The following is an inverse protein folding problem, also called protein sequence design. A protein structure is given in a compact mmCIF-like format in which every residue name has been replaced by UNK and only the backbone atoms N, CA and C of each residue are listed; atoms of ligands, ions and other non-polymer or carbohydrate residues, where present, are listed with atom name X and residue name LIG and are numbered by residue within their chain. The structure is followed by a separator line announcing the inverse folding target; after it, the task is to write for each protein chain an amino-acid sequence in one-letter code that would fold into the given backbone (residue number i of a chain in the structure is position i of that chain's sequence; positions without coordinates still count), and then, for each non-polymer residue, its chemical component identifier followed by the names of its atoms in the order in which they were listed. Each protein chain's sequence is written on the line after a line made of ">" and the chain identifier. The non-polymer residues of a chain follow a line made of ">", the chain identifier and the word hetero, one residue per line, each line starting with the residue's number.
data_IF_065018635974
#
_entry.id   IF_065018635974
#
_cell.length_a   1.000
_cell.length_b   1.000
_cell.length_c   1.000
_cell.angle_alpha   90.00
_cell.angle_beta   90.00
_cell.angle_gamma   90.00
#
_symmetry.space_group_name_H-M   'P 1'
#
loop_
_entity.id
_entity.type
_entity.pdbx_description
1 polymer ?
#
# COMPACT_ATOMS: atom_id res chain seq x y z
N UNK A 1 1.93 5.19 1.30
CA UNK A 1 2.20 4.60 2.47
C UNK A 1 2.88 3.10 2.44
N UNK A 2 1.70 2.39 1.57
CA UNK A 2 1.99 0.65 1.76
C UNK A 2 3.39 0.58 0.88
N UNK A 3 3.63 1.10 -0.11
CA UNK A 3 4.50 0.56 -1.06
C UNK A 3 6.28 0.84 0.44
N UNK A 4 6.16 2.18 0.56
CA UNK A 4 7.16 2.76 1.80
C UNK A 4 7.45 1.76 2.95
N UNK A 5 6.59 1.40 3.50
CA UNK A 5 6.07 0.17 4.71
C UNK A 5 6.92 -1.08 4.20
N UNK A 6 6.06 -1.50 3.40
CA UNK A 6 6.14 -2.87 2.44
C UNK A 6 7.81 -3.27 1.85
N UNK A 7 8.30 -1.94 1.49
CA UNK A 7 9.91 -2.15 0.56
C UNK A 7 10.87 -2.35 2.53
N UNK A 8 10.29 -0.95 3.15
CA UNK A 8 11.60 -1.05 4.11
C UNK A 8 11.13 -2.59 5.14
N UNK A 9 10.29 -2.87 5.26
CA UNK A 9 10.02 -4.30 6.03
C UNK A 9 10.78 -5.97 5.00
N UNK A 10 10.44 -5.78 3.61
CA UNK A 10 11.07 -6.22 2.68
C UNK A 10 12.87 -6.12 3.31
N UNK A 11 13.38 -4.87 3.37
CA UNK A 11 14.77 -4.96 3.39
C UNK A 11 15.22 -5.63 4.64
N UNK A 12 14.73 -5.20 5.93
CA UNK A 12 14.94 -5.83 6.92
C UNK A 12 14.62 -7.13 7.47
N UNK A 13 13.89 -7.46 6.51
CA UNK A 13 13.71 -9.08 6.36
C UNK A 13 14.84 -9.80 5.34
N UNK A 14 15.78 -8.83 4.82
CA UNK A 14 16.59 -9.50 3.79
C UNK A 14 15.96 -10.06 3.05
N UNK A 15 15.08 -10.02 2.61
CA UNK A 15 14.09 -10.50 1.07
C UNK A 15 13.64 -9.56 0.43
N UNK A 16 14.45 -8.05 0.31
CA UNK A 16 14.41 -7.25 -0.99
C UNK A 16 14.33 -7.58 -2.23
N UNK A 17 15.37 -8.56 -2.55
CA UNK A 17 15.59 -8.59 -3.63
C UNK A 17 15.11 -9.77 -4.44
N UNK A 18 13.46 -10.31 -3.63
CA UNK A 18 12.32 -11.20 -4.12
C UNK A 18 11.45 -10.49 -4.53
N UNK A 19 11.59 -9.68 -4.67
CA UNK A 19 9.89 -8.38 -4.62
C UNK A 19 10.70 -7.31 -5.71
N UNK A 20 9.71 -7.09 -6.89
CA UNK A 20 9.60 -6.05 -7.59
C UNK A 20 8.03 -4.72 -6.52
N UNK A 21 8.86 -4.11 -6.23
CA UNK A 21 7.46 -3.13 -5.26
C UNK A 21 7.53 -1.79 -6.08
N UNK A 22 6.32 -1.63 -6.04
CA UNK A 22 5.74 -0.13 -6.65
C UNK A 22 4.07 0.14 -6.20
N UNK A 23 4.10 1.44 -6.20
CA UNK A 23 2.42 1.45 -6.21
C UNK A 23 2.23 2.79 -7.09
N UNK A 24 0.95 2.87 -7.18
CA UNK A 24 0.09 3.10 -8.27
C UNK A 24 -1.49 3.92 -7.83
N UNK A 25 -1.98 4.55 -8.30
CA UNK A 25 -2.91 5.23 -8.07
C UNK A 25 -4.15 5.20 -8.99
N UNK A 26 -5.48 4.76 -8.79
CA UNK A 26 -6.60 4.23 -9.47
C UNK A 26 -6.69 5.74 -10.54
N UNK A 27 -6.88 6.33 -10.29
CA UNK A 27 -7.18 7.81 -10.48
C UNK A 27 -5.69 8.89 -10.66
N UNK A 28 -6.03 9.72 -12.11
CA UNK A 28 -5.09 10.71 -12.23
C UNK A 28 -5.22 11.82 -11.44
N UNK A 29 -5.62 11.56 -10.02
CA UNK A 29 -5.25 12.77 -9.01
C UNK A 29 -3.58 12.62 -8.59
N UNK A 30 -3.15 13.79 -8.72
CA UNK A 30 -1.82 14.13 -7.72
C UNK A 30 -0.37 13.66 -9.08
N UNK A 31 -0.87 12.91 -9.80
CA UNK A 31 0.74 12.40 -10.72
C UNK A 31 1.86 13.37 -10.37
N UNK A 32 2.80 12.59 -10.45
CA UNK A 32 4.16 13.58 -10.31
C UNK A 32 4.45 14.10 -8.59
N UNK A 33 3.37 14.39 -8.40
CA UNK A 33 3.46 14.51 -6.74
C UNK A 33 4.43 14.00 -5.33
N UNK A 34 4.76 14.32 -4.38
CA UNK A 34 5.16 13.69 -3.62
C UNK A 34 4.12 13.52 -2.44
N UNK A 35 3.89 12.31 -2.23
CA UNK A 35 3.07 12.07 -1.04
C UNK A 35 2.62 13.30 0.19
N UNK A 36 1.48 12.90 0.69
CA UNK A 36 0.90 13.86 1.51
C UNK A 36 1.80 14.79 2.46
N UNK A 37 2.04 15.78 2.95
CA UNK A 37 2.80 15.96 4.00
C UNK A 37 2.77 15.28 5.37
N UNK A 38 1.57 15.10 5.60
CA UNK A 38 1.20 14.52 6.64
C UNK A 38 1.25 12.93 6.39
N UNK A 39 0.58 12.28 5.89
CA UNK A 39 1.37 11.06 5.36
C UNK A 39 3.19 11.07 5.48
N UNK A 40 3.62 11.81 5.00
CA UNK A 40 5.47 12.05 5.41
C UNK A 40 5.49 12.32 6.86
N UNK A 41 5.24 13.00 7.40
CA UNK A 41 4.95 12.90 8.64
C UNK A 41 5.23 11.60 9.81
N UNK A 42 3.53 11.38 8.99
CA UNK A 42 3.55 9.82 10.16
C UNK A 42 4.33 8.65 10.09
N UNK A 43 4.74 8.53 8.61
CA UNK A 43 6.03 7.90 8.37
C UNK A 43 7.17 7.77 8.98
N UNK A 44 7.40 8.98 9.15
CA UNK A 44 8.66 9.74 9.27
C UNK A 44 8.98 9.36 11.48
N UNK A 45 7.77 9.28 12.02
CA UNK A 45 7.86 8.88 13.24
C UNK A 45 8.20 7.39 13.88
N UNK A 46 7.60 6.62 12.33
CA UNK A 46 8.32 5.26 12.90
C UNK A 46 9.26 5.06 12.44
N UNK A 47 10.47 5.77 11.57
CA UNK A 47 11.79 5.38 11.24
C UNK A 47 11.32 5.53 9.16
N UNK A 48 10.23 5.44 8.64
CA UNK A 48 10.26 5.19 7.65
C UNK A 48 10.40 6.32 6.55
N UNK A 49 11.13 6.23 5.57
CA UNK A 49 10.98 7.84 4.40
C UNK A 49 10.23 7.78 3.49
N UNK A 50 8.81 8.41 3.79
CA UNK A 50 7.86 8.55 2.93
C UNK A 50 8.31 9.97 1.54
N UNK A 51 9.56 10.61 1.63
CA UNK A 51 10.12 11.65 0.42
C UNK A 51 10.40 11.76 -0.46
N UNK A 52 10.48 9.99 -0.96
CA UNK A 52 11.29 9.93 -2.22
C UNK A 52 9.83 9.70 -2.99
N UNK A 53 8.72 8.42 -2.38
CA UNK A 53 7.63 8.55 -3.17
C UNK A 53 7.45 9.65 -4.01
N UNK A 54 6.86 8.95 -5.42
CA UNK A 54 5.69 10.07 -6.33
C UNK A 54 4.65 9.09 -6.60
N UNK A 55 3.97 10.04 -6.85
CA UNK A 55 2.79 9.44 -7.32
C UNK A 55 2.24 9.03 -8.74
N UNK A 56 1.74 8.09 -9.35
CA UNK A 56 1.90 7.72 -10.52
C UNK A 56 0.59 6.70 -10.93
N UNK A 57 0.13 7.00 -12.28
CA UNK A 57 -1.07 6.44 -12.67
C UNK A 57 -0.87 4.56 -12.70
N UNK A 58 -2.21 4.11 -12.43
CA UNK A 58 -2.01 2.44 -12.68
C UNK A 58 -2.29 2.52 -14.02
N UNK A 59 -1.05 1.78 -14.54
CA UNK A 59 -1.47 1.77 -16.41
C UNK A 59 -1.53 0.19 -16.81
N UNK A 60 -2.32 -0.24 -17.64
CA UNK A 60 -2.56 -1.59 -18.12
C UNK A 60 -1.05 -2.45 -18.13
N UNK A 61 -0.35 -1.82 -18.19
CA UNK A 61 1.22 -1.91 -18.59
C UNK A 61 1.77 -2.75 -16.86
N UNK A 62 1.53 -2.26 -16.11
CA UNK A 62 1.45 -2.22 -14.26
C UNK A 62 0.82 -3.38 -14.11
N UNK A 63 -0.24 -3.48 -14.54
CA UNK A 63 -1.43 -4.88 -14.27
C UNK A 63 -0.86 -5.83 -14.95
N UNK A 64 -0.13 -5.86 -16.55
CA UNK A 64 0.54 -7.20 -16.88
C UNK A 64 1.53 -6.96 -16.17
N UNK A 65 2.42 -6.52 -15.61
CA UNK A 65 3.58 -6.81 -15.15
C UNK A 65 4.30 -7.27 -14.29
N UNK A 66 2.75 -7.53 -12.52
CA UNK A 66 2.70 -7.52 -11.70
C UNK A 66 2.23 -8.99 -10.99
N UNK A 67 2.27 -9.96 -10.37
CA UNK A 67 1.84 -11.08 -9.81
C UNK A 67 0.86 -10.67 -8.93
N UNK A 68 0.66 -9.32 -8.12
CA UNK A 68 -0.07 -9.42 -6.89
C UNK A 68 -0.48 -7.93 -6.95
N UNK A 69 -1.63 -7.71 -7.24
CA UNK A 69 -1.92 -5.84 -6.74
C UNK A 69 -3.00 -6.08 -5.79
N UNK A 70 -2.50 -4.99 -4.68
CA UNK A 70 -2.85 -4.81 -3.43
C UNK A 70 -4.22 -4.01 -3.92
N UNK A 71 -5.17 -3.93 -3.04
CA UNK A 71 -5.96 -2.69 -3.18
C UNK A 71 -6.07 -2.58 -1.55
N UNK A 72 -6.48 -1.48 -1.34
CA UNK A 72 -6.32 -0.39 -0.44
C UNK A 72 -7.98 -0.69 0.15
N UNK A 73 -9.19 -0.54 -0.71
CA UNK A 73 -10.53 -0.62 -0.56
C UNK A 73 -10.93 -1.65 -2.02
N UNK A 74 -12.44 -1.33 -1.55
CA UNK A 74 -12.78 -2.06 -3.16
C UNK A 74 -13.43 -1.71 -4.26
N UNK A 75 -12.99 -0.14 -4.32
CA UNK A 75 -13.40 0.63 -5.39
C UNK A 75 -12.06 0.77 -6.27
N UNK A 76 -11.03 0.20 -5.25
CA UNK A 76 -9.51 0.12 -6.44
C UNK A 76 -9.51 -1.36 -6.79
N UNK A 77 -10.35 -2.28 -5.87
CA UNK A 77 -10.54 -3.83 -6.16
C UNK A 77 -10.93 -3.82 -7.68
N UNK A 78 -12.42 -3.18 -7.36
CA UNK A 78 -13.29 -3.22 -8.92
C UNK A 78 -12.32 -3.03 -9.88
N UNK A 79 -11.71 -1.80 -9.82
CA UNK A 79 -11.34 -0.99 -11.02
C UNK A 79 -10.08 -2.16 -11.71
N UNK A 80 -9.01 -2.64 -11.02
CA UNK A 80 -8.20 -3.14 -10.96
C UNK A 80 -8.60 -5.07 -11.79
N UNK A 81 -9.95 -5.59 -11.30
CA UNK A 81 -10.22 -6.66 -11.66
C UNK A 81 -10.51 -5.95 -13.22
N UNK A 82 -11.88 -5.03 -13.34
CA UNK A 82 -12.46 -4.62 -14.38
C UNK A 82 -11.66 -4.38 -15.70
N UNK A 83 -9.89 -3.86 -15.33
CA UNK A 83 -9.00 -3.97 -16.04
C UNK A 83 -8.17 -5.05 -16.36
N UNK A 84 -8.60 -6.06 -16.40
CA UNK A 84 -8.32 -7.70 -16.12
C UNK A 84 -7.14 -8.03 -15.84
N UNK A 85 -6.69 -7.61 -14.47
CA UNK A 85 -5.86 -7.97 -13.25
C UNK A 85 -6.52 -9.50 -12.93
N UNK A 86 -4.94 -10.57 -12.93
CA UNK A 86 -5.26 -11.94 -12.58
C UNK A 86 -5.53 -12.09 -11.27
N UNK A 87 -4.87 -11.27 -10.42
CA UNK A 87 -4.95 -11.22 -8.47
C UNK A 87 -4.69 -10.08 -8.20
N UNK A 88 -6.02 -9.85 -7.72
CA UNK A 88 -5.99 -8.58 -6.68
C UNK A 88 -6.31 -8.87 -5.34
N UNK A 89 -5.83 -8.72 -4.55
CA UNK A 89 -6.61 -8.37 -2.93
C UNK A 89 -6.21 -7.24 -2.08
N UNK A 90 -7.30 -7.01 -1.40
CA UNK A 90 -7.39 -6.43 -0.11
C UNK A 90 -6.21 -6.19 0.97
N UNK A 91 -5.34 -5.02 1.19
CA UNK A 91 -4.77 -5.28 2.38
C UNK A 91 -5.12 -5.21 3.25
N UNK A 92 -6.51 -5.19 3.97
CA UNK A 92 -6.80 -5.69 5.05
C UNK A 92 -7.54 -7.07 5.35
N UNK A 93 -7.09 -7.74 4.61
CA UNK A 93 -7.10 -9.60 4.41
C UNK A 93 -6.21 -9.71 4.93
N UNK A 94 -5.10 -9.18 4.90
CA UNK A 94 -3.40 -9.46 5.86
C UNK A 94 -3.89 -8.83 7.22
N UNK A 95 -4.75 -8.00 7.58
CA UNK A 95 -4.78 -7.46 8.55
C UNK A 95 -5.15 -8.39 10.15
N UNK A 96 -4.26 -8.81 11.02
CA UNK A 96 -4.35 -9.79 11.91
C UNK A 96 -5.57 -8.90 12.83
N UNK A 97 -5.95 -7.86 12.90
CA UNK A 97 -6.93 -7.65 13.44
C UNK A 97 -7.72 -7.93 13.26
N UNK A 98 -8.67 -8.35 12.19
CA UNK A 98 -9.71 -8.49 11.30
C UNK A 98 -10.54 -7.54 11.41
N UNK A 99 -10.26 -6.47 10.55
CA UNK A 99 -11.28 -5.36 11.15
C UNK A 99 -12.69 -5.52 10.12
N UNK A 100 -13.69 -4.84 10.47
CA UNK A 100 -15.04 -5.23 10.08
C UNK A 100 -15.61 -4.56 8.49
N UNK A 101 -14.78 -3.65 8.50
CA UNK A 101 -14.40 -2.55 7.30
C UNK A 101 -13.53 -3.37 6.76
N UNK A 102 -13.39 -4.12 5.38
CA UNK A 102 -12.69 -4.35 4.12
C UNK A 102 -11.93 -3.21 3.84
N UNK A 103 -12.10 -1.88 3.55
CA UNK A 103 -11.30 -1.13 3.01
C UNK A 103 -10.70 0.02 4.24
N UNK A 104 -9.43 0.08 3.46
CA UNK A 104 -8.46 1.20 4.45
C UNK A 104 -9.37 2.63 4.48
N UNK A 105 -8.75 2.83 5.79
CA UNK A 105 -9.86 4.52 6.20
C UNK A 105 -8.81 5.22 5.14
N UNK A 106 -9.18 5.91 4.30
CA UNK A 106 -8.69 7.36 4.06
C UNK A 106 -8.51 8.58 4.77
N UNK A 107 -7.25 9.18 5.30
CA UNK A 107 -7.52 9.99 6.15
C UNK A 107 -7.46 11.64 5.78
N UNK A 108 -7.59 11.91 4.46
CA UNK A 108 -7.42 12.64 3.72
C UNK A 108 -8.54 13.97 4.22
N UNK A 109 -9.57 13.54 4.45
CA UNK A 109 -10.01 14.82 4.90
C UNK A 109 -10.29 14.30 6.68
N UNK A 110 -9.63 14.17 7.16
CA UNK A 110 -9.30 14.01 8.95
C UNK A 110 -7.82 14.29 9.30
N UNK A 111 -8.16 14.77 10.69
CA UNK A 111 -6.84 15.38 11.66
C UNK A 111 -5.43 14.34 11.18
N UNK A 112 -4.57 15.06 11.89
CA UNK A 112 -2.97 14.05 11.82
C UNK A 112 -3.14 12.64 12.54
N UNK A 113 -4.05 12.64 13.57
CA UNK A 113 -4.29 11.52 14.25
C UNK A 113 -4.79 10.15 13.49
N UNK A 114 -5.75 10.32 12.26
CA UNK A 114 -6.25 9.64 11.32
C UNK A 114 -5.13 8.94 10.27
N UNK A 115 -4.13 9.77 10.37
CA UNK A 115 -2.75 8.95 9.50
C UNK A 115 -2.21 8.29 10.10
N UNK A 116 -1.67 8.25 11.72
CA UNK A 116 -0.68 7.33 12.53
C UNK A 116 -1.98 6.13 12.31
N UNK A 117 -2.85 5.90 12.85
CA UNK A 117 -4.24 5.09 12.65
C UNK A 117 -3.88 3.99 11.54
N UNK A 118 -3.62 5.01 10.37
CA UNK A 118 -3.70 4.35 9.27
C UNK A 118 -2.84 3.51 8.43
N UNK A 119 -1.45 4.61 9.14
CA UNK A 119 -0.25 4.20 9.35
C UNK A 119 -0.28 2.93 9.86
N UNK A 120 -0.52 2.83 10.98
CA UNK A 120 -0.38 1.05 12.03
C UNK A 120 -1.10 0.34 11.41
N UNK A 121 -2.33 1.02 10.42
CA UNK A 121 -2.86 -0.75 9.89
C UNK A 121 -2.12 -0.92 8.95
N UNK A 122 -2.32 0.04 7.78
CA UNK A 122 -1.03 -0.63 6.53
C UNK A 122 0.73 -1.41 7.38
N UNK A 123 1.07 -1.07 8.14
CA UNK A 123 2.08 -1.62 8.45
C UNK A 123 1.84 -3.29 8.78
N UNK A 124 0.92 -3.18 9.80
CA UNK A 124 0.85 -4.77 11.01
C UNK A 124 0.29 -5.73 9.63
N UNK A 125 -1.01 -5.19 8.21
CA UNK A 125 -1.30 -5.67 7.03
C UNK A 125 0.02 -6.27 6.54
N UNK A 126 1.05 -5.14 6.27
CA UNK A 126 2.34 -5.63 5.18
C UNK A 126 2.87 -6.42 5.99
N UNK A 127 3.40 -6.44 7.28
CA UNK A 127 4.29 -7.44 8.06
C UNK A 127 3.74 -8.91 8.14
N UNK A 128 1.98 -9.00 7.78
CA UNK A 128 1.21 -10.60 7.57
C UNK A 128 1.68 -11.29 6.31
N UNK A 129 1.33 -9.40 5.25
CA UNK A 129 1.24 -9.95 3.52
C UNK A 129 3.05 -10.42 3.44
N UNK A 130 4.16 -9.82 4.17
CA UNK A 130 5.53 -10.39 3.98
C UNK A 130 5.85 -11.43 4.46
N UNK A 131 4.91 -12.02 5.59
CA UNK A 131 5.02 -13.33 5.62
C UNK A 131 4.49 -14.68 5.20
N UNK A 132 3.26 -13.81 4.59
CA UNK A 132 2.31 -14.71 3.64
C UNK A 132 2.78 -15.03 2.47
N UNK A 133 3.69 -14.50 2.04
CA UNK A 133 4.41 -14.29 0.69
C UNK A 133 6.15 -14.79 0.62
N UNK A 134 6.61 -15.17 1.85
CA UNK A 134 7.56 -15.92 2.19
C UNK A 134 7.84 -17.04 2.88
N UNK A 135 6.46 -17.24 3.28
CA UNK A 135 6.61 -18.91 3.82
C UNK A 135 6.13 -19.64 2.71
N UNK A 136 7.05 -20.52 2.91
CA UNK A 136 7.51 -21.75 2.14
C UNK A 136 6.34 -23.14 2.42
#
# INVERSE_FOLDING_TARGET
>A
MGEVIFRELAEQAGVADRFVITSRGTHNYHVGNGADPRTVAALAETGYNGSAHRAAQLSDADIASHDLLIALDRGHEEIMLGRGASRVELLTAYDPESPADPDVFDPYYSDAAAFDDVRDQVERSCRALLTALTSS
#
